data_IF_717187572242
#
_entry.id   IF_717187572242
#
_cell.length_a   1.000
_cell.length_b   1.000
_cell.length_c   1.000
_cell.angle_alpha   90.00
_cell.angle_beta   90.00
_cell.angle_gamma   90.00
#
_symmetry.space_group_name_H-M   'P 1'
#
loop_
_entity.id
_entity.type
_entity.pdbx_description
1 polymer ?
#
# COMPACT_ATOMS: atom_id res chain seq x y z
N UNK A 1 43.69 29.15 20.85
CA UNK A 1 43.22 27.56 20.07
C UNK A 1 41.61 27.55 20.73
N UNK A 2 40.94 27.72 19.78
CA UNK A 2 39.35 27.30 20.04
C UNK A 2 39.03 26.23 19.39
N UNK A 3 38.47 25.21 20.00
CA UNK A 3 38.20 24.00 19.70
C UNK A 3 36.81 24.10 18.88
N UNK A 4 36.81 23.42 17.62
CA UNK A 4 35.95 23.11 16.69
C UNK A 4 35.16 22.09 17.20
N UNK A 5 33.48 22.05 17.15
CA UNK A 5 33.17 21.29 17.18
C UNK A 5 31.75 21.43 16.23
N UNK A 6 32.51 20.27 15.26
CA UNK A 6 31.66 19.68 14.23
C UNK A 6 30.06 18.76 14.67
N UNK A 7 29.39 19.12 14.58
CA UNK A 7 27.66 18.59 14.92
C UNK A 7 27.72 17.94 13.32
N UNK A 8 27.86 16.57 13.72
CA UNK A 8 27.72 15.87 12.19
C UNK A 8 25.83 15.19 12.91
N UNK A 9 25.30 16.42 11.80
CA UNK A 9 23.76 15.77 11.90
C UNK A 9 23.35 14.39 10.92
N UNK A 10 23.26 13.27 11.56
CA UNK A 10 22.76 12.32 11.00
C UNK A 10 21.60 12.51 10.78
N UNK A 11 21.33 12.49 9.46
CA UNK A 11 20.09 12.31 8.13
C UNK A 11 19.31 11.15 8.53
N UNK A 12 18.21 11.06 9.66
CA UNK A 12 17.64 9.72 9.76
C UNK A 12 16.85 9.41 8.31
N UNK A 13 16.55 9.06 7.41
CA UNK A 13 15.45 8.59 6.35
C UNK A 13 14.52 7.78 7.13
N UNK A 14 13.07 7.80 7.29
CA UNK A 14 12.24 7.33 7.97
C UNK A 14 12.10 7.03 6.51
N UNK A 15 12.31 5.36 6.23
CA UNK A 15 11.76 4.36 4.89
C UNK A 15 10.38 4.48 5.32
N UNK A 16 9.29 4.98 5.12
CA UNK A 16 7.95 3.80 5.57
C UNK A 16 7.67 2.48 4.44
N UNK A 17 7.87 1.62 5.13
CA UNK A 17 7.95 -0.09 4.55
C UNK A 17 6.71 -0.04 5.61
N UNK A 18 5.61 -0.49 4.66
CA UNK A 18 4.31 -0.52 4.25
C UNK A 18 5.00 -2.44 3.87
N UNK A 19 4.93 -2.62 5.28
CA UNK A 19 5.36 -4.56 5.22
C UNK A 19 4.71 -5.45 4.01
N UNK A 20 4.35 -5.06 2.93
CA UNK A 20 4.00 -5.85 1.86
C UNK A 20 4.86 -7.27 2.20
N UNK A 21 4.49 -8.52 1.53
CA UNK A 21 5.25 -9.77 2.06
C UNK A 21 6.53 -8.91 1.16
N UNK A 22 8.10 -9.43 2.03
CA UNK A 22 9.34 -9.55 1.50
C UNK A 22 9.47 -10.42 0.34
N UNK A 23 9.68 -10.39 -0.69
CA UNK A 23 10.91 -11.36 -1.51
C UNK A 23 12.26 -11.21 -1.39
N UNK A 24 11.96 -12.61 -0.36
CA UNK A 24 13.96 -12.70 -0.36
C UNK A 24 13.76 -13.13 -1.76
N UNK A 25 14.56 -12.29 -3.02
CA UNK A 25 15.22 -12.49 -4.08
C UNK A 25 16.48 -13.42 -3.40
N UNK A 26 16.40 -14.82 -3.98
CA UNK A 26 17.54 -15.46 -3.56
C UNK A 26 18.54 -14.78 -4.76
N UNK A 27 20.29 -15.56 -4.50
CA UNK A 27 21.22 -14.81 -5.39
C UNK A 27 21.00 -15.59 -6.69
N UNK A 28 20.09 -16.54 -6.52
CA UNK A 28 20.17 -17.42 -8.31
C UNK A 28 18.98 -15.97 -8.90
N UNK A 29 17.70 -15.63 -8.28
CA UNK A 29 16.63 -14.97 -8.95
C UNK A 29 17.44 -13.64 -9.54
N UNK A 30 17.89 -13.50 -8.62
CA UNK A 30 18.99 -12.45 -8.78
C UNK A 30 20.06 -11.76 -10.39
N UNK A 31 20.63 -13.23 -10.36
CA UNK A 31 21.35 -13.58 -11.63
C UNK A 31 20.74 -13.81 -13.16
N UNK A 32 19.23 -14.17 -13.06
CA UNK A 32 18.29 -14.23 -14.04
C UNK A 32 17.66 -13.10 -14.63
N UNK A 33 17.66 -12.22 -12.80
CA UNK A 33 17.17 -11.03 -13.66
C UNK A 33 17.86 -10.02 -14.70
N UNK A 34 19.35 -10.48 -14.21
CA UNK A 34 20.61 -9.75 -14.44
C UNK A 34 20.26 -10.15 -16.30
N UNK A 35 20.06 -11.44 -16.43
CA UNK A 35 19.81 -11.79 -17.65
C UNK A 35 19.25 -10.87 -18.43
N UNK A 36 17.68 -10.92 -18.11
CA UNK A 36 16.45 -10.37 -18.71
C UNK A 36 17.09 -8.38 -18.45
N UNK A 37 17.72 -8.29 -17.52
CA UNK A 37 18.16 -6.34 -17.66
C UNK A 37 19.23 -6.48 -19.02
N UNK A 38 20.17 -7.43 -18.67
CA UNK A 38 21.22 -7.39 -20.52
C UNK A 38 20.44 -7.27 -21.46
N UNK A 39 19.64 -8.06 -21.57
CA UNK A 39 18.66 -7.49 -23.12
C UNK A 39 17.39 -6.83 -23.43
N UNK A 40 17.30 -6.21 -22.26
CA UNK A 40 16.55 -5.43 -22.22
C UNK A 40 17.55 -4.19 -22.38
N UNK A 41 18.69 -4.07 -21.89
CA UNK A 41 19.30 -2.59 -22.11
C UNK A 41 19.85 -2.61 -23.09
N UNK A 42 19.67 -3.75 -24.43
CA UNK A 42 20.02 -3.88 -25.24
C UNK A 42 19.68 -2.82 -26.74
N UNK A 43 20.99 -2.56 -27.48
CA UNK A 43 20.84 -1.11 -28.20
C UNK A 43 19.48 -1.00 -29.32
N UNK A 44 18.92 -1.90 -29.36
CA UNK A 44 17.46 -2.62 -30.36
C UNK A 44 16.37 -2.21 -29.20
N UNK A 45 16.32 -1.61 -28.35
CA UNK A 45 15.06 -1.55 -27.03
C UNK A 45 14.70 0.12 -27.24
N UNK A 46 14.11 0.31 -27.68
CA UNK A 46 13.35 1.81 -27.77
C UNK A 46 12.54 2.03 -26.06
N UNK A 47 13.56 2.78 -25.44
CA UNK A 47 12.75 2.98 -23.90
C UNK A 47 11.65 4.36 -23.58
N UNK A 48 11.10 4.46 -25.01
CA UNK A 48 10.06 5.61 -25.20
C UNK A 48 8.64 4.60 -25.54
N UNK A 49 8.88 2.81 -25.52
CA UNK A 49 7.83 1.99 -25.57
C UNK A 49 8.49 1.12 -25.18
N UNK A 50 9.27 1.07 -23.46
CA UNK A 50 9.55 -0.28 -22.58
C UNK A 50 9.10 -1.43 -22.68
N UNK A 51 7.67 -1.23 -21.93
CA UNK A 51 6.88 -2.31 -22.39
C UNK A 51 6.31 -2.79 -23.02
N UNK A 52 6.90 -2.65 -24.53
CA UNK A 52 6.73 -3.35 -25.38
C UNK A 52 7.60 -4.55 -26.27
N UNK A 53 8.66 -4.56 -24.91
CA UNK A 53 9.87 -5.43 -25.11
C UNK A 53 9.67 -6.64 -24.12
N UNK A 54 9.38 -7.75 -24.48
CA UNK A 54 9.14 -9.05 -24.05
C UNK A 54 10.12 -8.84 -22.67
N UNK A 55 11.49 -8.94 -23.18
CA UNK A 55 12.65 -9.27 -21.95
C UNK A 55 12.50 -7.66 -20.92
N UNK A 56 12.17 -6.49 -21.50
CA UNK A 56 11.81 -5.25 -20.14
C UNK A 56 10.51 -5.73 -19.35
N UNK A 57 9.52 -6.32 -19.93
CA UNK A 57 8.43 -6.86 -19.30
C UNK A 57 8.92 -8.09 -18.43
N UNK A 58 9.47 -8.57 -19.10
CA UNK A 58 9.99 -10.01 -17.95
C UNK A 58 11.08 -9.28 -16.68
N UNK A 59 11.59 -8.32 -16.94
CA UNK A 59 12.13 -7.42 -16.38
C UNK A 59 11.91 -6.77 -14.83
N UNK A 60 10.94 -6.47 -15.28
CA UNK A 60 9.95 -5.58 -14.43
C UNK A 60 9.50 -6.40 -13.43
N UNK A 61 8.48 -7.77 -13.86
CA UNK A 61 8.24 -8.41 -12.96
C UNK A 61 8.98 -8.71 -11.96
N UNK A 62 10.42 -9.50 -12.89
CA UNK A 62 11.93 -10.02 -12.15
C UNK A 62 11.62 -8.93 -10.68
N UNK A 63 12.50 -8.10 -11.47
CA UNK A 63 13.14 -6.78 -10.04
C UNK A 63 12.08 -6.15 -9.33
N UNK A 64 10.73 -5.85 -10.00
CA UNK A 64 9.84 -4.94 -8.86
C UNK A 64 9.61 -5.51 -7.48
N UNK A 65 9.87 -4.55 -6.75
CA UNK A 65 9.61 -5.01 -5.32
C UNK A 65 7.62 -4.92 -5.09
N UNK A 66 7.09 -6.33 -5.20
CA UNK A 66 6.17 -6.77 -5.34
C UNK A 66 4.87 -5.54 -6.07
N UNK A 67 5.00 -4.61 -6.03
CA UNK A 67 3.91 -3.93 -7.33
C UNK A 67 4.03 -2.88 -7.88
N UNK A 68 5.52 -2.42 -8.01
CA UNK A 68 6.18 -1.52 -8.31
C UNK A 68 7.22 -1.56 -9.47
N UNK A 69 6.26 -0.88 -10.99
CA UNK A 69 7.02 -1.32 -11.80
C UNK A 69 8.00 -0.44 -12.20
N UNK A 70 7.38 0.90 -12.03
CA UNK A 70 7.91 2.34 -11.75
C UNK A 70 9.22 2.27 -11.64
N UNK A 71 9.81 1.25 -10.15
CA UNK A 71 11.44 0.96 -9.63
C UNK A 71 11.91 0.59 -11.28
N UNK A 72 11.60 -0.09 -12.07
CA UNK A 72 12.79 -0.56 -12.87
C UNK A 72 12.59 0.59 -13.66
N UNK A 73 11.81 1.07 -14.45
CA UNK A 73 12.04 2.19 -15.00
C UNK A 73 13.19 3.03 -15.12
N UNK A 74 13.34 3.59 -13.87
CA UNK A 74 14.26 4.21 -12.66
C UNK A 74 16.09 3.85 -13.01
N UNK A 75 15.71 2.25 -12.78
CA UNK A 75 17.17 1.58 -12.62
C UNK A 75 17.50 1.57 -14.28
N UNK A 76 16.63 1.25 -14.96
CA UNK A 76 17.59 1.50 -16.61
C UNK A 76 17.08 2.49 -17.28
N UNK A 77 16.77 3.46 -16.53
CA UNK A 77 16.78 4.95 -17.17
C UNK A 77 15.60 5.39 -18.27
N UNK A 78 15.02 4.77 -18.30
CA UNK A 78 13.39 4.82 -18.86
C UNK A 78 12.81 5.79 -18.25
N UNK A 79 11.82 6.94 -19.49
CA UNK A 79 10.83 7.61 -18.70
C UNK A 79 9.86 6.96 -17.96
N UNK A 80 9.33 7.58 -17.16
CA UNK A 80 8.48 7.18 -16.08
C UNK A 80 7.08 6.94 -17.48
N UNK A 81 6.81 8.26 -17.41
CA UNK A 81 5.47 8.26 -18.78
C UNK A 81 6.21 6.77 -19.97
N UNK A 82 4.94 5.98 -19.62
CA UNK A 82 5.28 5.03 -20.52
C UNK A 82 4.33 4.69 -21.08
N UNK A 83 3.92 4.78 -22.64
CA UNK A 83 3.00 4.45 -23.15
C UNK A 83 2.19 3.22 -22.78
N UNK A 84 1.03 2.78 -23.06
CA UNK A 84 0.37 1.42 -22.27
C UNK A 84 1.15 0.47 -23.22
N UNK A 85 1.54 -0.81 -22.44
CA UNK A 85 1.61 -1.73 -23.45
C UNK A 85 0.84 -2.36 -24.46
N UNK A 86 1.42 -2.81 -25.75
CA UNK A 86 0.27 -2.95 -26.77
C UNK A 86 -0.49 -4.29 -26.14
N UNK A 87 -1.39 -5.07 -27.30
CA UNK A 87 -1.89 -6.02 -26.82
C UNK A 87 -1.07 -7.20 -28.30
N UNK A 88 -0.55 -6.14 -29.20
CA UNK A 88 0.80 -7.09 -30.23
C UNK A 88 1.47 -7.79 -29.29
N UNK A 89 2.50 -6.99 -28.08
CA UNK A 89 3.63 -7.13 -27.45
C UNK A 89 3.19 -7.96 -26.50
N UNK A 90 2.05 -8.09 -26.04
CA UNK A 90 1.27 -9.08 -24.82
C UNK A 90 1.58 -10.48 -25.47
N UNK A 91 0.73 -10.75 -27.08
CA UNK A 91 0.52 -11.86 -28.28
C UNK A 91 2.02 -12.45 -27.94
N UNK A 92 2.77 -11.41 -28.37
CA UNK A 92 3.90 -11.98 -28.49
C UNK A 92 5.06 -12.86 -27.29
N UNK A 93 4.46 -12.36 -26.24
CA UNK A 93 4.99 -12.84 -24.68
C UNK A 93 4.28 -14.26 -24.51
N UNK A 94 2.92 -14.19 -25.30
CA UNK A 94 2.01 -15.65 -24.63
C UNK A 94 1.94 -16.57 -25.97
N UNK A 95 3.08 -16.34 -26.94
CA UNK A 95 2.88 -17.10 -28.22
C UNK A 95 1.37 -16.74 -29.08
N UNK A 96 0.84 -15.94 -28.52
CA UNK A 96 -0.20 -15.74 -29.64
C UNK A 96 -1.73 -15.91 -28.53
N UNK A 97 -1.62 -16.52 -27.81
CA UNK A 97 -2.55 -16.61 -26.54
C UNK A 97 -3.29 -15.29 -26.10
N UNK A 98 -4.68 -14.75 -25.78
CA UNK A 98 -5.39 -14.03 -25.48
C UNK A 98 -5.20 -13.86 -23.57
N UNK A 99 -4.40 -14.65 -23.38
CA UNK A 99 -4.54 -14.49 -22.08
C UNK A 99 -3.43 -15.33 -21.61
N UNK A 100 -2.30 -14.92 -20.53
CA UNK A 100 -0.80 -15.35 -20.22
C UNK A 100 -1.26 -15.93 -18.61
N UNK A 101 -0.80 -17.43 -19.39
CA UNK A 101 -1.15 -18.53 -18.42
C UNK A 101 0.37 -18.62 -17.51
N UNK A 102 0.37 -19.54 -16.22
CA UNK A 102 1.82 -19.42 -15.60
C UNK A 102 2.84 -19.87 -16.52
N UNK A 103 2.20 -21.26 -17.54
CA UNK A 103 3.67 -21.38 -18.15
C UNK A 103 3.82 -20.68 -19.48
N UNK A 104 3.02 -19.78 -20.13
CA UNK A 104 3.61 -19.24 -20.67
C UNK A 104 4.75 -17.88 -19.99
N UNK A 105 4.69 -17.61 -19.17
CA UNK A 105 5.55 -16.67 -18.26
C UNK A 105 6.41 -17.20 -18.15
N UNK A 106 6.79 -18.59 -18.20
CA UNK A 106 7.26 -19.48 -17.94
C UNK A 106 8.23 -19.30 -19.06
N UNK A 107 7.87 -20.29 -20.30
CA UNK A 107 8.34 -19.96 -21.39
C UNK A 107 8.80 -18.81 -21.81
N UNK A 108 7.82 -17.42 -21.91
CA UNK A 108 8.73 -16.41 -22.80
C UNK A 108 9.89 -16.00 -21.69
N UNK A 109 9.99 -16.18 -20.04
CA UNK A 109 11.42 -16.01 -18.99
C UNK A 109 12.61 -17.01 -19.75
N UNK A 110 12.79 -18.12 -20.17
CA UNK A 110 13.46 -19.02 -20.02
C UNK A 110 13.65 -18.88 -21.66
N UNK A 111 12.74 -18.37 -22.99
CA UNK A 111 13.28 -17.99 -23.73
C UNK A 111 14.20 -16.79 -24.02
N UNK A 112 13.88 -15.76 -23.35
CA UNK A 112 14.58 -14.09 -23.42
C UNK A 112 15.90 -14.74 -22.65
N UNK A 113 16.21 -15.43 -21.91
CA UNK A 113 17.70 -15.73 -21.08
C UNK A 113 18.35 -16.78 -22.46
N UNK A 114 17.59 -17.80 -22.83
CA UNK A 114 18.36 -17.91 -24.16
C UNK A 114 18.55 -17.51 -25.18
N UNK A 115 18.44 -16.78 -25.71
CA UNK A 115 18.86 -15.55 -26.78
C UNK A 115 19.47 -14.84 -25.99
N UNK A 116 19.60 -14.62 -24.57
CA UNK A 116 20.73 -13.15 -24.01
C UNK A 116 21.94 -13.64 -24.44
N UNK A 117 23.12 -13.75 -24.84
CA UNK A 117 24.66 -13.26 -24.63
C UNK A 117 24.97 -13.80 -23.12
N UNK A 118 25.64 -14.88 -23.05
CA UNK A 118 25.66 -15.43 -21.34
C UNK A 118 24.82 -15.62 -20.33
N UNK A 119 23.35 -15.56 -20.99
CA UNK A 119 22.58 -15.67 -20.25
C UNK A 119 22.53 -16.94 -18.77
N UNK A 120 22.08 -16.57 -17.42
CA UNK A 120 22.24 -17.26 -16.83
C UNK A 120 20.33 -17.56 -16.09
N UNK A 121 20.55 -18.70 -16.46
CA UNK A 121 19.26 -19.11 -16.23
C UNK A 121 19.12 -19.54 -14.16
N UNK A 122 17.83 -19.28 -14.16
CA UNK A 122 17.58 -19.36 -12.22
C UNK A 122 17.95 -21.02 -12.24
N UNK A 123 18.03 -21.64 -10.63
CA UNK A 123 18.56 -22.58 -10.30
C UNK A 123 17.29 -23.55 -10.37
N UNK A 124 15.89 -23.20 -10.54
CA UNK A 124 14.58 -23.71 -10.86
C UNK A 124 13.62 -22.68 -11.02
N UNK A 125 12.27 -23.09 -11.45
CA UNK A 125 11.23 -22.41 -11.47
C UNK A 125 9.91 -22.11 -10.35
N UNK A 126 10.73 -22.13 -9.44
CA UNK A 126 9.95 -21.61 -8.15
C UNK A 126 9.88 -19.92 -7.63
N UNK A 127 10.94 -19.31 -7.92
CA UNK A 127 10.90 -18.01 -7.75
C UNK A 127 10.37 -17.65 -9.54
N UNK A 128 9.97 -17.99 -10.17
CA UNK A 128 9.34 -17.60 -11.96
C UNK A 128 8.04 -17.15 -11.21
N UNK A 129 7.65 -18.87 -10.64
CA UNK A 129 6.13 -19.09 -10.56
C UNK A 129 5.72 -17.97 -9.39
N UNK A 130 6.46 -17.80 -8.60
CA UNK A 130 6.44 -16.59 -7.49
C UNK A 130 5.78 -15.40 -7.96
N UNK A 131 7.02 -14.82 -9.13
CA UNK A 131 6.81 -13.45 -9.94
C UNK A 131 5.47 -13.20 -10.56
N UNK A 132 4.97 -14.66 -10.98
CA UNK A 132 4.11 -14.69 -11.90
C UNK A 132 2.82 -14.62 -10.78
N UNK A 133 2.74 -15.50 -9.51
CA UNK A 133 1.68 -15.21 -8.69
C UNK A 133 1.38 -13.67 -8.31
N UNK A 134 2.55 -13.19 -8.43
CA UNK A 134 2.49 -11.52 -7.93
C UNK A 134 1.42 -10.11 -8.85
N UNK A 135 1.84 -10.90 -10.03
CA UNK A 135 1.03 -10.18 -10.61
C UNK A 135 -0.73 -10.86 -11.22
N UNK A 136 -0.41 -11.97 -10.83
CA UNK A 136 -2.11 -12.74 -10.66
C UNK A 136 -3.05 -11.91 -9.17
N UNK A 137 -1.87 -12.04 -8.48
CA UNK A 137 -2.66 -11.69 -7.32
C UNK A 137 -3.26 -10.00 -7.06
N UNK A 138 -2.56 -9.26 -8.07
CA UNK A 138 -2.68 -7.80 -8.24
C UNK A 138 -3.98 -7.92 -8.84
N UNK A 139 -3.77 -8.33 -10.24
CA UNK A 139 -4.92 -8.66 -11.37
C UNK A 139 -6.04 -9.60 -10.61
N UNK A 140 -6.06 -10.13 -9.75
CA UNK A 140 -7.43 -11.07 -9.76
C UNK A 140 -7.67 -11.96 -9.76
N UNK A 141 -6.53 -12.82 -10.44
CA UNK A 141 -6.72 -13.94 -11.35
C UNK A 141 -5.44 -14.86 -10.91
N UNK A 142 -5.64 -15.44 -9.58
CA UNK A 142 -5.30 -16.68 -8.98
C UNK A 142 -6.05 -18.04 -9.44
N UNK A 143 -4.98 -18.47 -10.09
CA UNK A 143 -4.80 -19.91 -10.14
C UNK A 143 -5.68 -19.94 -11.70
N UNK A 144 -5.71 -19.01 -12.56
CA UNK A 144 -6.11 -18.70 -14.07
C UNK A 144 -5.43 -18.10 -15.05
N UNK A 145 -5.83 -18.20 -15.71
CA UNK A 145 -4.79 -16.73 -17.30
C UNK A 145 -5.64 -15.82 -16.89
N UNK A 146 -4.38 -14.42 -17.05
CA UNK A 146 -4.26 -12.86 -17.08
C UNK A 146 -4.62 -12.47 -18.20
N UNK A 147 -5.67 -11.91 -18.52
CA UNK A 147 -6.04 -11.30 -20.09
C UNK A 147 -5.26 -10.09 -20.01
N UNK A 148 -5.11 -9.68 -21.34
CA UNK A 148 -4.07 -8.76 -21.44
C UNK A 148 -4.58 -7.33 -21.17
N UNK A 149 -5.95 -7.23 -21.03
CA UNK A 149 -6.12 -5.84 -20.22
C UNK A 149 -6.02 -5.86 -18.83
N UNK A 150 -6.55 -7.00 -18.39
CA UNK A 150 -5.46 -6.92 -16.34
C UNK A 150 -4.34 -6.85 -16.34
N UNK A 151 -3.37 -7.55 -17.26
CA UNK A 151 -1.72 -7.69 -17.35
C UNK A 151 -1.14 -5.81 -17.61
N UNK A 152 -1.97 -5.24 -18.69
CA UNK A 152 -1.57 -4.35 -18.88
C UNK A 152 -2.38 -3.20 -18.23
N UNK A 153 -2.94 -3.08 -17.56
CA UNK A 153 -3.28 -2.69 -16.28
C UNK A 153 -2.63 -2.54 -15.03
N UNK A 154 -1.83 -3.96 -14.83
CA UNK A 154 -0.83 -4.43 -13.94
C UNK A 154 0.52 -2.71 -13.93
N UNK A 155 0.45 -3.55 -15.79
CA UNK A 155 1.75 -2.61 -15.98
C UNK A 155 1.56 -0.90 -15.91
N UNK A 156 0.76 -0.59 -15.74
CA UNK A 156 -0.11 1.18 -16.31
C UNK A 156 0.04 1.44 -14.56
N UNK A 157 -0.64 1.08 -13.82
CA UNK A 157 -1.10 1.54 -12.54
C UNK A 157 -1.18 1.05 -11.30
N UNK A 158 -0.36 -0.56 -11.44
CA UNK A 158 -0.11 -0.95 -9.88
C UNK A 158 1.23 -0.19 -8.89
N UNK A 159 2.20 1.09 -9.49
CA UNK A 159 2.82 1.90 -9.07
C UNK A 159 2.32 3.61 -8.58
N UNK A 160 0.67 3.34 -9.05
CA UNK A 160 -0.52 4.97 -8.71
C UNK A 160 -0.14 4.51 -7.35
N UNK A 161 -0.34 5.50 -6.32
CA UNK A 161 -0.74 5.89 -5.55
C UNK A 161 -2.29 5.58 -5.46
N UNK A 162 -2.90 4.92 -3.79
CA UNK A 162 -4.02 4.34 -4.10
C UNK A 162 -4.81 2.85 -4.73
N UNK A 163 -3.55 2.73 -5.73
CA UNK A 163 -3.70 1.35 -6.17
C UNK A 163 -3.16 0.44 -5.61
N UNK A 164 -4.27 -0.57 -4.68
CA UNK A 164 -4.02 -2.27 -4.44
C UNK A 164 -4.11 -3.25 -4.77
N UNK A 165 -3.26 -3.92 -5.04
CA UNK A 165 -3.71 -5.85 -5.55
C UNK A 165 -5.08 -6.00 -5.44
N UNK A 166 -5.65 -6.90 -5.74
CA UNK A 166 -6.69 -7.69 -5.48
C UNK A 166 -7.18 -8.59 -4.68
N UNK A 167 -5.78 -9.15 -4.33
CA UNK A 167 -5.37 -10.28 -3.37
C UNK A 167 -3.88 -9.75 -2.90
N UNK A 168 -3.52 -9.75 -1.49
CA UNK A 168 -2.58 -9.73 -0.96
C UNK A 168 -1.30 -11.10 -1.82
N UNK A 169 -2.04 -12.24 -2.21
CA UNK A 169 -1.28 -12.87 -2.60
C UNK A 169 -2.13 -14.06 -3.23
N UNK A 170 -1.62 -14.81 -4.18
CA UNK A 170 -1.81 -16.39 -4.64
C UNK A 170 -1.61 -17.54 -3.66
N UNK A 171 -1.13 -17.59 -2.47
CA UNK A 171 -1.42 -18.45 -1.48
C UNK A 171 -1.77 -17.91 -0.58
N UNK A 172 -2.43 -18.61 -0.21
CA UNK A 172 -3.57 -18.70 0.95
C UNK A 172 -2.86 -18.69 2.56
N UNK A 173 -1.99 -18.73 2.82
CA UNK A 173 -1.22 -19.35 3.63
C UNK A 173 -0.17 -17.62 3.70
N UNK A 174 0.26 -16.91 3.00
CA UNK A 174 0.94 -15.83 2.52
C UNK A 174 -0.04 -14.71 2.58
N UNK A 175 -1.42 -14.85 1.90
CA UNK A 175 -2.33 -13.89 2.05
C UNK A 175 -2.39 -13.86 3.51
N UNK A 176 -2.75 -14.68 4.14
CA UNK A 176 -3.53 -14.78 5.23
C UNK A 176 -2.21 -13.73 6.13
N UNK A 177 -1.32 -13.80 6.33
CA UNK A 177 0.02 -13.26 7.10
C UNK A 177 0.47 -11.89 6.17
N UNK A 178 -0.27 -11.70 4.87
CA UNK A 178 -0.06 -10.42 4.70
C UNK A 178 -0.84 -8.94 5.55
N UNK A 179 -0.18 -7.96 5.70
CA UNK A 179 -1.14 -7.08 5.95
C UNK A 179 -1.23 -6.21 4.77
N UNK A 180 -2.95 -6.41 4.75
CA UNK A 180 -3.39 -5.56 3.51
C UNK A 180 -2.97 -4.17 3.34
N UNK A 181 -2.92 -4.13 1.69
CA UNK A 181 -2.60 -2.65 1.41
C UNK A 181 -4.12 -1.96 1.44
N UNK A 182 -3.54 -0.66 1.49
CA UNK A 182 -4.76 0.34 2.14
C UNK A 182 -4.57 1.31 1.41
N UNK A 183 -5.33 1.57 0.71
CA UNK A 183 -5.66 2.48 -0.68
C UNK A 183 -5.70 4.07 0.17
N UNK A 184 -4.26 4.62 -0.62
CA UNK A 184 -4.16 5.93 -0.20
C UNK A 184 -3.75 6.53 -1.60
N UNK A 185 -4.90 7.64 -2.15
CA UNK A 185 -5.10 8.26 -3.32
C UNK A 185 -3.66 9.43 -3.18
N UNK A 186 -3.59 10.21 -4.23
CA UNK A 186 -2.30 11.22 -4.20
C UNK A 186 -2.83 12.07 -3.40
N UNK A 187 -4.51 12.26 -3.66
CA UNK A 187 -4.58 13.49 -2.47
C UNK A 187 -4.39 13.20 -1.00
N UNK A 188 -4.24 12.26 -0.69
CA UNK A 188 -3.53 12.08 0.69
C UNK A 188 -2.37 12.85 1.08
N UNK A 189 -1.08 12.98 0.09
CA UNK A 189 -0.10 13.25 0.35
C UNK A 189 0.75 12.75 1.64
N UNK A 190 0.64 11.24 2.32
CA UNK A 190 0.65 11.30 3.09
C UNK A 190 0.45 11.89 4.59
N UNK A 191 -0.95 12.45 4.90
CA UNK A 191 -1.29 12.74 5.81
C UNK A 191 -2.19 11.20 6.74
N UNK A 192 -2.93 10.31 5.98
CA UNK A 192 -2.82 8.90 6.42
C UNK A 192 -1.71 8.36 7.41
N UNK A 193 -0.28 8.40 6.76
CA UNK A 193 0.62 7.85 7.22
C UNK A 193 0.70 8.43 8.63
N UNK A 194 0.97 10.01 8.39
CA UNK A 194 1.08 10.76 9.42
C UNK A 194 0.30 10.55 10.69
N UNK A 195 -1.27 10.44 10.25
CA UNK A 195 -2.14 9.93 11.31
C UNK A 195 -2.12 8.79 11.98
N UNK A 196 -1.60 7.36 11.41
CA UNK A 196 -1.02 6.40 11.73
C UNK A 196 0.21 6.46 12.82
N UNK A 197 1.06 7.48 12.53
CA UNK A 197 1.73 7.41 13.16
C UNK A 197 1.82 8.54 14.70
N UNK A 198 0.78 8.83 14.52
CA UNK A 198 0.44 9.95 15.50
C UNK A 198 -0.87 9.01 16.43
N UNK A 199 -0.97 7.99 15.92
CA UNK A 199 -2.12 7.12 16.70
C UNK A 199 -0.99 6.01 17.94
N UNK A 200 0.30 5.47 16.64
CA UNK A 200 0.62 4.80 17.70
C UNK A 200 1.50 5.43 18.94
N UNK A 201 1.56 6.47 19.18
CA UNK A 201 2.01 7.07 20.52
C UNK A 201 0.97 6.77 21.56
N UNK A 202 -0.06 6.43 21.47
CA UNK A 202 -1.11 6.68 22.03
C UNK A 202 -2.31 5.26 22.06
N UNK A 203 -1.89 4.57 21.26
CA UNK A 203 -3.35 3.54 20.85
C UNK A 203 -3.71 2.54 22.09
N UNK A 204 -2.09 2.55 23.15
CA UNK A 204 -2.51 1.40 24.35
C UNK A 204 -3.46 1.82 25.12
N UNK A 205 -4.04 3.14 24.89
CA UNK A 205 -5.27 3.56 25.72
C UNK A 205 -6.42 3.25 25.11
N UNK A 206 -5.81 2.35 23.82
CA UNK A 206 -7.24 1.92 23.83
C UNK A 206 -7.74 2.85 21.79
N UNK A 207 -7.87 1.87 21.49
CA UNK A 207 -7.58 2.14 19.62
C UNK A 207 -8.90 3.60 19.68
N UNK A 208 -10.26 3.52 19.92
CA UNK A 208 -11.15 4.29 19.92
C UNK A 208 -11.55 5.26 21.44
N UNK A 209 -10.48 5.08 22.03
CA UNK A 209 -10.02 5.98 23.16
C UNK A 209 -8.96 7.16 23.33
N UNK A 210 -9.02 7.43 21.98
CA UNK A 210 -7.94 8.56 20.98
C UNK A 210 -8.59 8.88 20.02
N UNK A 211 -8.21 10.26 19.68
CA UNK A 211 -8.62 11.13 18.42
C UNK A 211 -7.92 10.77 17.39
N UNK A 212 -6.65 10.96 17.47
CA UNK A 212 -5.62 10.44 16.62
C UNK A 212 -6.13 8.93 15.78
N UNK A 213 -5.74 7.93 17.05
CA UNK A 213 -6.32 6.71 16.91
C UNK A 213 -8.00 6.43 15.80
N UNK A 214 -8.72 7.01 16.43
CA UNK A 214 -10.34 7.20 15.33
C UNK A 214 -9.83 7.45 14.09
N UNK A 215 -9.20 8.83 13.90
CA UNK A 215 -8.75 9.60 12.53
C UNK A 215 -8.15 8.59 11.79
N UNK A 216 -6.96 8.11 12.31
CA UNK A 216 -6.21 6.93 11.58
C UNK A 216 -7.33 6.12 11.09
N UNK A 217 -8.47 5.05 11.54
CA UNK A 217 -9.24 4.49 11.31
C UNK A 217 -10.13 5.02 10.31
N UNK A 218 -10.42 6.21 10.15
CA UNK A 218 -11.29 6.77 8.92
C UNK A 218 -10.52 6.15 7.94
N UNK A 219 -9.23 6.64 7.52
CA UNK A 219 -7.90 6.22 6.56
C UNK A 219 -8.07 4.64 6.29
N UNK A 220 -8.63 4.14 6.62
CA UNK A 220 -8.65 2.73 6.90
C UNK A 220 -10.20 2.11 6.31
N UNK A 221 -10.94 3.36 6.32
CA UNK A 221 -12.54 2.91 5.26
C UNK A 221 -13.01 2.23 4.06
N UNK A 222 -11.35 2.33 3.29
CA UNK A 222 -11.61 2.00 1.83
C UNK A 222 -11.13 0.20 2.06
N UNK A 223 -10.07 -0.06 3.55
CA UNK A 223 -10.52 -0.89 3.82
C UNK A 223 -10.68 -1.82 5.13
N UNK A 224 -9.89 -1.88 6.56
CA UNK A 224 -10.88 -1.96 7.46
C UNK A 224 -9.63 -1.71 8.86
N UNK A 225 -10.54 -1.03 10.21
CA UNK A 225 -9.58 -0.44 11.01
C UNK A 225 -8.59 -1.89 11.41
N UNK A 226 -8.97 -3.12 11.55
CA UNK A 226 -8.26 -4.54 11.54
C UNK A 226 -7.20 -4.77 11.05
N UNK A 227 -6.49 -3.56 9.65
CA UNK A 227 -5.38 -3.61 9.46
C UNK A 227 -4.98 -2.82 9.49
N UNK A 228 -5.46 -1.73 10.40
CA UNK A 228 -4.94 -0.52 10.74
C UNK A 228 -4.04 -1.04 12.42
N UNK A 229 -4.85 -2.02 12.77
CA UNK A 229 -4.50 -2.71 14.61
C UNK A 229 -3.04 -3.85 14.63
N UNK A 230 -3.10 -4.05 13.15
CA UNK A 230 -1.98 -4.77 12.81
C UNK A 230 -0.65 -4.33 12.35
N UNK A 231 -1.13 -3.08 11.88
CA UNK A 231 0.37 -2.28 11.77
C UNK A 231 0.49 -0.98 13.21
N UNK A 232 -0.41 -0.98 14.18
CA UNK A 232 -0.16 -0.19 15.63
C UNK A 232 0.74 -1.07 16.37
N UNK A 233 0.45 -2.57 16.38
CA UNK A 233 0.42 -3.18 17.18
C UNK A 233 1.90 -3.98 16.77
N UNK A 234 2.95 -4.04 17.35
CA UNK A 234 4.31 -4.91 17.03
C UNK A 234 4.19 -6.12 16.99
N UNK A 235 4.96 -7.01 16.54
CA UNK A 235 4.49 -8.58 15.96
C UNK A 235 4.51 -9.32 17.26
N UNK A 236 5.41 -9.19 18.37
CA UNK A 236 5.64 -9.65 19.56
C UNK A 236 4.20 -9.76 20.45
N UNK A 237 3.49 -8.83 20.06
CA UNK A 237 1.69 -9.15 21.09
C UNK A 237 1.10 -10.28 20.31
N UNK A 238 0.66 -10.81 21.07
CA UNK A 238 -0.10 -11.84 20.47
C UNK A 238 -1.59 -12.71 22.19
N UNK A 239 -2.48 -11.86 21.72
CA UNK A 239 -2.98 -12.15 20.30
C UNK A 239 -3.11 -10.44 20.32
N UNK A 240 -3.06 -10.02 18.79
CA UNK A 240 -3.02 -8.45 18.61
C UNK A 240 -4.70 -8.25 18.71
N UNK A 241 -5.41 -7.23 19.29
CA UNK A 241 -6.67 -7.06 19.20
C UNK A 241 -7.40 -6.63 17.92
N UNK A 242 -8.78 -6.73 17.96
CA UNK A 242 -9.65 -6.62 16.75
C UNK A 242 -10.52 -5.37 17.06
N UNK A 243 -10.98 -4.94 16.38
CA UNK A 243 -11.95 -3.85 16.68
C UNK A 243 -13.35 -4.30 17.46
N UNK A 244 -13.82 -5.44 17.02
CA UNK A 244 -14.70 -5.94 18.27
C UNK A 244 -13.84 -6.32 20.12
N UNK A 245 -12.78 -6.56 19.92
CA UNK A 245 -12.10 -6.91 21.12
C UNK A 245 -11.71 -5.28 22.13
N UNK A 246 -11.83 -4.33 20.99
CA UNK A 246 -11.51 -2.78 21.75
C UNK A 246 -12.43 -2.54 22.61
N UNK A 247 -11.83 -1.28 23.37
CA UNK A 247 -12.95 -0.59 23.69
C UNK A 247 -13.76 0.19 22.95
N UNK A 248 -15.23 0.35 22.84
CA UNK A 248 -16.31 1.02 21.82
C UNK A 248 -15.65 2.63 22.25
N UNK A 249 -15.58 3.59 21.09
CA UNK A 249 -15.92 4.93 20.79
C UNK A 249 -16.12 5.91 22.50
N UNK A 250 -15.32 6.31 22.99
CA UNK A 250 -15.81 7.07 24.09
C UNK A 250 -16.42 7.89 23.55
N UNK A 251 -17.42 8.23 24.37
CA UNK A 251 -18.55 9.83 23.97
C UNK A 251 -17.29 10.93 24.12
N UNK A 252 -16.58 11.04 25.04
CA UNK A 252 -15.71 12.19 25.00
C UNK A 252 -14.91 12.13 24.16
N UNK A 253 -13.86 11.31 23.15
CA UNK A 253 -13.90 11.18 21.95
C UNK A 253 -14.20 11.84 20.85
N UNK A 254 -15.58 11.70 20.84
CA UNK A 254 -16.82 12.12 20.24
C UNK A 254 -16.49 13.10 19.70
N UNK A 255 -17.23 13.86 21.21
CA UNK A 255 -17.39 15.01 21.36
C UNK A 255 -16.15 16.08 21.31
N UNK A 256 -14.92 15.06 21.42
CA UNK A 256 -13.71 15.76 21.15
C UNK A 256 -13.79 16.65 19.56
N UNK A 257 -13.96 15.77 19.11
CA UNK A 257 -14.03 15.30 17.26
C UNK A 257 -15.11 16.48 16.69
N UNK A 258 -16.09 16.32 17.75
CA UNK A 258 -17.16 17.21 17.23
C UNK A 258 -17.71 18.35 17.60
N UNK A 259 -16.57 19.00 18.84
CA UNK A 259 -16.87 20.45 19.30
C UNK A 259 -18.32 20.03 20.05
N UNK A 260 -18.39 19.48 20.67
CA UNK A 260 -19.51 19.02 21.99
C UNK A 260 -20.45 18.60 20.52
N UNK A 261 -20.72 18.51 19.32
CA UNK A 261 -22.11 18.47 18.49
C UNK A 261 -22.07 16.77 19.50
N UNK A 262 -23.73 17.19 18.86
CA UNK A 262 -24.49 15.57 18.73
C UNK A 262 -24.67 14.37 17.64
N UNK A 263 -24.39 14.95 16.46
CA UNK A 263 -23.83 14.22 15.28
C UNK A 263 -22.26 14.81 14.62
N UNK A 264 -21.24 13.83 14.47
CA UNK A 264 -20.19 14.01 13.66
C UNK A 264 -20.83 14.63 11.72
N UNK A 265 -20.42 15.71 11.51
CA UNK A 265 -21.13 16.19 10.20
C UNK A 265 -19.69 15.75 9.30
N UNK A 266 -19.60 16.11 8.19
CA UNK A 266 -18.76 15.72 6.96
C UNK A 266 -17.66 17.15 7.55
N UNK A 267 -17.96 18.32 7.74
CA UNK A 267 -17.30 19.30 7.88
C UNK A 267 -16.23 18.79 9.48
N UNK A 268 -17.20 18.47 10.93
CA UNK A 268 -16.47 17.91 11.82
C UNK A 268 -15.50 16.84 11.49
N UNK A 269 -15.03 16.21 10.71
CA UNK A 269 -14.08 15.15 10.04
C UNK A 269 -13.29 15.89 9.43
N UNK A 270 -13.13 17.14 8.94
CA UNK A 270 -12.44 17.81 7.90
C UNK A 270 -11.77 18.68 9.07
N UNK A 271 -12.41 18.83 9.64
CA UNK A 271 -11.74 20.34 10.89
C UNK A 271 -11.01 19.62 11.78
N UNK A 272 -11.50 18.17 12.69
CA UNK A 272 -11.03 17.31 12.97
C UNK A 272 -9.26 16.54 13.06
N UNK A 273 -9.52 16.00 11.30
CA UNK A 273 -8.84 15.40 10.72
C UNK A 273 -7.26 16.63 10.55
N UNK A 274 -7.44 17.81 9.92
CA UNK A 274 -7.04 18.93 9.98
C UNK A 274 -6.06 19.36 11.00
N UNK A 275 -7.01 19.56 12.29
CA UNK A 275 -6.47 19.91 13.10
C UNK A 275 -5.38 19.07 14.03
N UNK A 276 -5.47 17.96 13.77
CA UNK A 276 -5.04 16.48 14.19
C UNK A 276 -3.24 16.93 13.46
N UNK A 277 -3.29 17.09 12.56
CA UNK A 277 -2.15 17.24 11.70
C UNK A 277 -1.07 18.64 11.70
N UNK A 278 -2.27 19.66 12.71
CA UNK A 278 -1.68 20.52 13.18
C UNK A 278 -0.29 20.39 14.68
N UNK A 279 1.01 20.63 14.69
CA UNK A 279 1.85 21.02 15.45
C UNK A 279 1.76 19.34 16.24
N UNK A 280 2.25 18.21 15.29
CA UNK A 280 2.41 16.73 15.44
C UNK A 280 3.10 16.65 16.77
N UNK A 281 3.26 15.16 16.65
CA UNK A 281 3.63 14.89 18.04
C UNK A 281 5.00 13.97 17.32
N UNK A 282 6.05 13.99 18.42
CA UNK A 282 7.19 12.66 17.97
C UNK A 282 7.48 12.12 19.00
N UNK A 283 8.01 10.99 18.72
CA UNK A 283 8.45 10.12 20.20
C UNK A 283 10.10 10.73 20.74
N UNK A 284 10.08 11.22 22.00
CA UNK A 284 11.25 11.33 22.26
C UNK A 284 11.88 9.67 23.19
N UNK A 285 11.31 8.30 22.68
CA UNK A 285 11.75 7.22 22.82
C UNK A 285 10.99 6.50 23.74
N UNK A 286 11.38 4.88 24.04
CA UNK A 286 10.58 4.09 25.02
C UNK A 286 10.12 2.90 24.18
N UNK A 287 9.91 2.30 24.97
CA UNK A 287 8.93 0.95 24.56
C UNK A 287 7.77 1.11 24.06
N UNK A 288 7.34 0.26 22.95
CA UNK A 288 5.53 0.15 22.82
C UNK A 288 4.63 0.17 24.15
N UNK A 289 3.88 0.67 24.37
CA UNK A 289 3.04 1.44 25.35
C UNK A 289 3.82 2.06 26.05
N UNK A 290 4.70 2.35 26.54
CA UNK A 290 5.44 3.51 27.14
C UNK A 290 6.19 4.57 26.70
N UNK A 291 6.25 4.79 25.12
CA UNK A 291 6.59 5.84 24.52
C UNK A 291 6.45 7.36 25.35
N UNK A 292 7.22 8.20 25.22
CA UNK A 292 7.08 9.51 25.65
C UNK A 292 6.77 10.57 24.39
N UNK A 293 5.79 10.84 23.98
CA UNK A 293 5.75 12.25 23.38
C UNK A 293 5.72 13.13 23.37
N UNK A 294 6.07 14.33 22.57
CA UNK A 294 6.75 15.45 23.15
C UNK A 294 5.97 15.90 21.62
N UNK A 295 5.23 17.05 21.90
CA UNK A 295 4.31 18.19 20.75
C UNK A 295 6.23 18.90 20.05
N UNK A 296 5.60 19.13 18.47
CA UNK A 296 6.42 19.78 18.17
C UNK A 296 5.75 20.66 17.19
N UNK A 297 6.72 22.07 17.00
CA UNK A 297 6.22 23.05 16.45
C UNK A 297 5.64 22.85 14.64
N UNK A 298 6.18 21.43 13.86
CA UNK A 298 5.80 21.35 13.16
C UNK A 298 4.28 20.91 13.06
N UNK A 299 4.11 21.22 11.23
CA UNK A 299 2.85 20.13 11.14
C UNK A 299 2.52 19.17 10.17
N UNK A 300 2.16 17.83 10.59
CA UNK A 300 2.20 17.27 9.48
C UNK A 300 2.28 17.44 7.81
N UNK A 301 2.40 16.35 6.98
CA UNK A 301 1.63 16.61 5.74
C UNK A 301 0.15 16.54 5.65
N UNK A 302 -0.34 17.52 5.07
CA UNK A 302 -1.77 17.82 5.38
C UNK A 302 -2.39 17.37 3.36
N UNK A 303 -2.90 16.81 3.32
CA UNK A 303 -4.08 16.42 2.07
C UNK A 303 -4.00 17.04 1.52
N UNK A 304 -3.63 17.02 -0.36
CA UNK A 304 -4.15 18.02 -0.87
C UNK A 304 -4.85 18.63 -1.81
N UNK A 305 -6.36 17.60 -1.06
CA UNK A 305 -7.59 18.40 -1.25
C UNK A 305 -8.64 17.53 0.00
N UNK A 306 -9.02 18.57 0.14
CA UNK A 306 -10.23 17.96 0.97
C UNK A 306 -11.37 16.62 0.65
N UNK A 307 -11.11 16.62 -0.79
CA UNK A 307 -11.91 15.22 -0.65
C UNK A 307 -11.19 14.16 -0.48
N UNK A 308 -10.11 13.84 -0.24
CA UNK A 308 -9.54 12.85 0.36
C UNK A 308 -10.47 12.22 1.48
N UNK A 309 -10.53 13.06 2.82
CA UNK A 309 -11.74 13.11 4.09
C UNK A 309 -12.74 12.87 3.47
N UNK A 310 -13.40 13.91 2.89
CA UNK A 310 -15.08 13.90 1.99
C UNK A 310 -14.85 12.04 1.65
N UNK A 311 -13.86 11.49 0.91
CA UNK A 311 -13.82 10.31 0.48
C UNK A 311 -14.32 9.40 1.66
N UNK A 312 -13.32 9.15 2.32
CA UNK A 312 -13.21 7.98 3.25
C UNK A 312 -14.63 8.26 4.22
N UNK A 313 -15.28 9.26 4.54
CA UNK A 313 -16.16 10.23 5.33
C UNK A 313 -17.43 9.73 4.23
N UNK A 314 -17.93 9.37 3.19
CA UNK A 314 -18.75 9.01 2.12
C UNK A 314 -18.91 7.69 2.45
N UNK A 315 -17.97 6.99 2.81
CA UNK A 315 -17.80 5.37 2.97
C UNK A 315 -18.23 5.11 4.67
N UNK A 316 -18.21 5.52 5.11
CA UNK A 316 -18.18 5.44 6.60
C UNK A 316 -19.99 5.83 6.85
N UNK A 317 -19.91 7.14 6.14
CA UNK A 317 -21.97 7.67 5.70
C UNK A 317 -22.36 6.46 5.28
N UNK A 318 -22.07 5.56 4.59
CA UNK A 318 -23.09 5.06 3.17
C UNK A 318 -22.91 3.66 3.86
N UNK A 319 -21.95 3.50 5.24
CA UNK A 319 -22.17 1.90 6.04
C UNK A 319 -23.45 2.24 6.79
N UNK A 320 -23.09 3.48 7.54
CA UNK A 320 -23.92 3.85 8.91
C UNK A 320 -25.30 4.47 8.12
N UNK A 321 -25.62 4.29 6.50
CA UNK A 321 -27.04 4.54 6.43
C UNK A 321 -27.27 6.04 6.23
N UNK A 322 -25.81 7.19 6.36
CA UNK A 322 -26.48 8.58 6.48
C UNK A 322 -25.83 9.12 4.95
N UNK A 323 -26.04 8.97 3.98
CA UNK A 323 -25.56 9.09 2.97
C UNK A 323 -26.35 10.66 2.56
N UNK A 324 -27.20 10.93 2.78
CA UNK A 324 -28.09 12.00 2.51
C UNK A 324 -27.39 13.44 3.21
N UNK A 325 -27.30 12.87 4.04
CA UNK A 325 -26.83 14.32 5.31
C UNK A 325 -25.48 13.72 5.61
N UNK A 326 -24.96 12.99 5.30
CA UNK A 326 -23.52 13.12 5.98
C UNK A 326 -23.10 13.29 7.86
N UNK A 327 -24.15 13.25 8.33
CA UNK A 327 -24.28 13.86 9.86
C UNK A 327 -24.59 12.22 10.55
N UNK A 328 -23.57 11.69 11.24
CA UNK A 328 -23.50 10.60 11.90
C UNK A 328 -23.63 10.58 13.71
N UNK A 329 -24.52 10.09 14.19
CA UNK A 329 -24.67 10.09 15.48
C UNK A 329 -23.50 9.14 16.23
N UNK A 330 -23.62 9.36 17.14
CA UNK A 330 -22.75 8.54 18.53
C UNK A 330 -22.69 7.11 18.43
N UNK A 331 -23.90 6.90 18.04
CA UNK A 331 -24.16 5.25 18.43
C UNK A 331 -23.42 4.80 17.24
N UNK A 332 -24.09 5.07 15.62
CA UNK A 332 -23.76 4.31 14.55
C UNK A 332 -22.19 4.80 14.26
N UNK A 333 -21.90 5.93 14.14
CA UNK A 333 -20.04 5.92 14.47
C UNK A 333 -19.22 4.99 15.68
N UNK A 334 -19.65 4.51 16.81
CA UNK A 334 -19.28 3.78 17.46
C UNK A 334 -19.48 2.50 16.67
N UNK A 335 -20.86 1.92 16.18
CA UNK A 335 -20.88 0.66 15.60
C UNK A 335 -20.14 0.58 14.39
N UNK A 336 -20.02 1.48 14.11
CA UNK A 336 -19.18 1.56 12.34
C UNK A 336 -17.30 1.27 12.78
N UNK A 337 -17.49 1.66 13.74
CA UNK A 337 -15.66 1.71 14.50
C UNK A 337 -15.64 -0.04 14.63
N UNK A 338 -16.14 -0.49 15.59
CA UNK A 338 -16.43 -1.67 16.62
C UNK A 338 -16.80 -2.71 14.96
N UNK A 339 -17.63 -2.22 14.36
CA UNK A 339 -18.48 -4.04 13.54
C UNK A 339 -17.89 -3.69 11.98
N UNK A 340 -17.26 -2.66 11.30
CA UNK A 340 -17.25 -2.79 10.22
C UNK A 340 -16.03 -3.59 9.14
N UNK A 341 -14.93 -3.83 10.55
CA UNK A 341 -14.48 -4.29 9.78
C UNK A 341 -14.53 -6.07 9.49
N UNK A 342 -15.53 -6.24 10.41
CA UNK A 342 -16.42 -8.09 10.42
C UNK A 342 -17.01 -7.94 9.42
N UNK A 343 -17.52 -6.80 8.91
CA UNK A 343 -19.22 -7.54 8.24
C UNK A 343 -19.10 -7.46 6.39
N UNK A 344 -17.95 -7.23 5.94
CA UNK A 344 -17.26 -7.40 4.29
C UNK A 344 -18.69 -6.49 4.26
N UNK A 345 -18.94 -5.17 4.49
CA UNK A 345 -19.72 -4.64 3.79
C UNK A 345 -19.36 -3.40 3.62
N UNK A 346 -18.76 -2.60 2.53
CA UNK A 346 -18.14 -1.43 2.34
C UNK A 346 -19.09 -0.58 0.97
N UNK A 347 -19.78 -0.28 1.24
CA UNK A 347 -21.11 0.76 0.80
C UNK A 347 -19.93 2.00 -0.12
N UNK A 348 -21.11 2.58 -0.85
CA UNK A 348 -20.49 3.91 -1.24
C UNK A 348 -21.56 4.82 -1.36
N UNK A 349 -21.61 6.33 -0.64
CA UNK A 349 -22.63 7.10 -1.36
C UNK A 349 -21.83 7.52 -2.64
#
# INVERSE_FOLDING_TARGET
>A
MLPLIIAIGGLTLIVSSSAQVPFGLDTSSSRSCESLRNTCNAATVDFNNFYNSTACVLLTVCESSVFRPDETLNSVGAPKSQPRMTESAFLAMTGGAPAMTEQNYIDAYYHEISVTPNGTYPEDTTSIIAQFNYVAAWTGFCGGAIPYSNFADWIQYSSTPGVCPSVMSCDPKAASSATPCVPQPITDNGSCQEMVNQCQLWVTQGLFQNQYCVLASFCYAQSTTDVLLRKEYPSFISPIPTSLSEKRLSLDVFKAMTNGSATMSQQNVIDAYYAALTGTWTSLGGPFAAETPSRTNNNGPYPTSPDYVVNFWGIISAWTGFCSTREIPYQNLADYLQFAASSGHHPTC
#
